data_IF_399984623949
#
_entry.id   IF_399984623949
#
_cell.length_a   1.000
_cell.length_b   1.000
_cell.length_c   1.000
_cell.angle_alpha   90.00
_cell.angle_beta   90.00
_cell.angle_gamma   90.00
#
_symmetry.space_group_name_H-M   'P 1'
#
loop_
_entity.id
_entity.type
_entity.pdbx_description
1 polymer ?
#
# COMPACT_ATOMS: atom_id res chain seq x y z
N UNK A 1 -20.77 3.97 8.60
CA UNK A 1 -19.80 4.77 7.99
C UNK A 1 -19.10 5.92 9.01
N UNK A 2 -20.22 6.59 9.95
CA UNK A 2 -19.98 7.71 11.00
C UNK A 2 -19.00 7.15 12.33
N UNK A 3 -19.68 5.35 12.49
CA UNK A 3 -19.14 4.93 13.64
C UNK A 3 -17.56 4.25 13.64
N UNK A 4 -17.78 3.98 12.43
CA UNK A 4 -16.35 3.37 12.03
C UNK A 4 -15.03 4.41 11.82
N UNK A 5 -15.44 5.85 11.60
CA UNK A 5 -14.57 6.69 11.17
C UNK A 5 -14.31 6.96 13.19
N UNK A 6 -15.19 7.21 14.08
CA UNK A 6 -15.10 7.51 15.50
C UNK A 6 -13.83 6.50 15.81
N UNK A 7 -14.54 5.21 15.62
CA UNK A 7 -13.64 3.88 16.06
C UNK A 7 -12.20 3.59 15.74
N UNK A 8 -12.08 3.92 14.64
CA UNK A 8 -10.62 4.25 13.78
C UNK A 8 -10.01 5.33 14.15
N UNK A 9 -10.41 6.26 14.55
CA UNK A 9 -9.79 7.55 15.35
C UNK A 9 -9.23 7.50 16.48
N UNK A 10 -10.29 7.01 17.00
CA UNK A 10 -9.69 6.02 18.58
C UNK A 10 -8.54 5.08 18.69
N UNK A 11 -8.63 4.54 17.73
CA UNK A 11 -8.10 2.93 17.77
C UNK A 11 -6.35 3.56 17.10
N UNK A 12 -6.25 4.01 15.82
CA UNK A 12 -5.34 4.38 15.28
C UNK A 12 -4.69 5.54 15.62
N UNK A 13 -5.59 6.55 15.08
CA UNK A 13 -4.89 7.82 15.80
C UNK A 13 -5.04 8.83 16.63
N UNK A 14 -5.16 7.49 17.87
CA UNK A 14 -4.93 8.64 19.20
C UNK A 14 -6.01 9.59 19.62
N UNK A 15 -6.74 9.90 18.98
CA UNK A 15 -7.81 10.94 18.53
C UNK A 15 -8.96 10.56 19.26
N UNK A 16 -9.03 10.73 20.97
CA UNK A 16 -10.51 10.44 21.71
C UNK A 16 -11.65 11.34 21.96
N UNK A 17 -11.40 12.80 21.35
CA UNK A 17 -12.25 13.89 21.66
C UNK A 17 -13.48 13.83 20.22
N UNK A 18 -14.84 13.38 20.19
CA UNK A 18 -15.87 13.54 19.79
C UNK A 18 -16.03 15.19 19.22
N UNK A 19 -15.55 16.00 19.49
CA UNK A 19 -15.69 17.32 18.83
C UNK A 19 -14.35 17.33 17.84
N UNK A 20 -12.86 16.66 17.64
CA UNK A 20 -11.97 16.96 17.61
C UNK A 20 -12.60 16.15 16.08
N UNK A 21 -13.04 15.16 16.06
CA UNK A 21 -13.22 13.69 15.35
C UNK A 21 -14.64 14.21 14.20
N UNK A 22 -15.33 15.09 14.77
CA UNK A 22 -16.09 15.77 14.14
C UNK A 22 -15.42 17.26 13.19
N UNK A 23 -14.16 17.74 13.30
CA UNK A 23 -14.15 18.57 12.78
C UNK A 23 -13.06 18.28 11.71
N UNK A 24 -12.87 17.12 11.70
CA UNK A 24 -12.27 16.36 10.90
C UNK A 24 -12.43 16.25 9.27
N UNK A 25 -11.86 16.86 8.36
CA UNK A 25 -12.05 16.22 6.72
C UNK A 25 -12.25 14.84 6.29
N UNK A 26 -12.60 14.46 5.50
CA UNK A 26 -12.78 13.66 4.89
C UNK A 26 -11.22 12.88 4.47
N UNK A 27 -10.46 14.22 3.35
CA UNK A 27 -9.09 13.84 3.22
C UNK A 27 -8.33 13.83 4.45
N UNK A 28 -8.42 15.03 5.84
CA UNK A 28 -7.44 14.71 6.78
C UNK A 28 -7.57 13.04 7.20
N UNK A 29 -8.83 12.59 7.38
CA UNK A 29 -8.94 11.67 7.90
C UNK A 29 -8.33 10.34 6.96
N UNK A 30 -8.50 10.43 6.04
CA UNK A 30 -8.03 8.86 4.83
C UNK A 30 -5.93 9.50 5.20
N UNK A 31 -5.70 10.78 5.10
CA UNK A 31 -4.34 10.68 4.86
C UNK A 31 -3.66 10.26 6.23
N UNK A 32 -4.23 10.88 7.23
CA UNK A 32 -4.52 10.02 8.76
C UNK A 32 -4.39 8.47 8.90
N UNK A 33 -5.16 8.01 8.36
CA UNK A 33 -5.57 6.74 8.03
C UNK A 33 -4.11 6.02 7.29
N UNK A 34 -3.68 6.47 6.53
CA UNK A 34 -3.09 6.10 4.93
C UNK A 34 -1.50 6.11 5.99
N UNK A 35 -1.33 7.53 6.86
CA UNK A 35 0.40 7.49 8.15
C UNK A 35 0.16 5.89 9.03
N UNK A 36 -1.08 5.66 9.48
CA UNK A 36 -1.55 5.00 10.34
C UNK A 36 -0.94 3.40 9.94
N UNK A 37 -1.28 2.90 8.85
CA UNK A 37 -1.06 2.19 7.92
C UNK A 37 0.52 1.54 7.73
N UNK A 38 1.09 3.06 7.68
CA UNK A 38 2.50 3.25 6.87
C UNK A 38 3.25 2.75 8.61
N UNK A 39 3.15 3.34 9.48
CA UNK A 39 3.41 3.31 10.77
C UNK A 39 3.09 1.65 11.47
N UNK A 40 2.08 1.06 10.88
CA UNK A 40 1.97 -0.54 11.02
C UNK A 40 3.31 -1.32 10.39
N UNK A 41 3.05 -1.13 9.24
CA UNK A 41 3.91 -1.72 8.43
C UNK A 41 5.85 -1.69 8.60
N UNK A 42 5.71 -0.50 9.12
CA UNK A 42 6.82 -0.54 10.01
C UNK A 42 7.32 -1.27 11.11
N UNK A 43 6.31 -1.33 12.31
CA UNK A 43 6.39 -2.47 13.31
C UNK A 43 6.46 -3.34 12.83
N UNK A 44 5.48 -3.97 11.60
CA UNK A 44 5.82 -5.30 10.90
C UNK A 44 6.71 -5.71 10.30
N UNK A 45 7.44 -4.86 10.09
CA UNK A 45 8.95 -5.02 9.29
C UNK A 45 9.91 -5.52 10.59
N UNK A 46 9.97 -4.67 11.29
CA UNK A 46 10.65 -4.91 12.47
C UNK A 46 10.29 -6.56 13.89
N UNK A 47 9.10 -6.67 12.99
CA UNK A 47 8.99 -8.23 13.92
C UNK A 47 9.33 -9.21 12.98
N UNK A 48 9.28 -9.27 11.35
CA UNK A 48 9.78 -9.89 10.33
C UNK A 48 10.94 -10.08 10.37
N UNK A 49 11.54 -8.78 10.77
CA UNK A 49 13.34 -9.32 10.49
C UNK A 49 14.08 -9.82 11.88
N UNK A 50 13.10 -9.50 13.07
CA UNK A 50 13.42 -10.17 14.32
C UNK A 50 13.21 -11.89 13.50
N UNK A 51 11.92 -12.10 13.11
CA UNK A 51 11.63 -13.42 13.10
C UNK A 51 12.35 -14.09 12.23
N UNK A 52 13.20 -13.90 10.82
CA UNK A 52 13.98 -13.80 10.07
C UNK A 52 15.57 -14.17 10.48
N UNK A 53 15.79 -13.44 11.98
CA UNK A 53 17.01 -13.72 12.12
C UNK A 53 17.26 -14.82 13.07
N UNK A 54 16.04 -15.44 13.63
CA UNK A 54 15.70 -16.28 14.38
C UNK A 54 15.61 -17.79 13.22
N UNK A 55 15.04 -17.02 12.20
CA UNK A 55 14.46 -18.31 11.43
C UNK A 55 15.80 -18.88 10.25
N UNK A 56 17.06 -17.83 10.44
CA UNK A 56 18.03 -17.97 9.77
C UNK A 56 18.94 -18.87 10.80
N UNK A 57 19.15 -18.59 11.97
CA UNK A 57 19.94 -19.21 13.43
C UNK A 57 19.36 -20.98 13.53
N UNK A 58 18.16 -20.83 12.75
CA UNK A 58 17.86 -22.42 13.21
C UNK A 58 17.33 -23.27 12.12
N UNK A 59 17.41 -23.01 10.88
CA UNK A 59 17.12 -23.44 9.82
C UNK A 59 17.86 -23.91 8.40
N UNK A 60 18.84 -24.73 8.18
CA UNK A 60 18.83 -25.01 6.51
C UNK A 60 18.30 -26.19 6.62
N UNK A 61 17.39 -26.52 5.66
CA UNK A 61 16.40 -27.78 5.10
C UNK A 61 17.47 -29.14 5.37
N UNK A 62 16.97 -30.29 4.96
CA UNK A 62 17.30 -31.67 5.15
C UNK A 62 18.68 -32.21 4.68
N UNK A 63 18.73 -30.76 3.66
CA UNK A 63 19.98 -30.92 2.62
C UNK A 63 20.50 -29.66 2.67
N UNK A 64 20.74 -29.08 3.80
CA UNK A 64 21.80 -27.69 4.59
C UNK A 64 21.40 -26.29 3.31
N UNK A 65 19.84 -26.02 2.93
CA UNK A 65 19.50 -25.53 2.27
C UNK A 65 18.67 -24.16 2.93
N UNK A 66 18.99 -22.82 2.94
CA UNK A 66 18.02 -21.87 3.93
C UNK A 66 16.34 -22.10 3.03
N UNK A 67 15.15 -22.12 3.64
CA UNK A 67 14.25 -21.93 2.67
C UNK A 67 13.35 -20.72 2.34
N UNK A 68 14.14 -19.68 2.92
CA UNK A 68 14.09 -18.44 1.82
C UNK A 68 15.42 -17.92 1.70
N UNK A 69 16.09 -17.20 0.72
CA UNK A 69 17.41 -16.57 0.44
C UNK A 69 17.33 -15.62 0.53
N UNK A 70 16.61 -14.64 0.69
CA UNK A 70 16.66 -13.24 1.22
C UNK A 70 15.31 -12.46 2.02
N UNK A 71 15.83 -11.75 2.75
CA UNK A 71 14.48 -11.08 4.04
C UNK A 71 13.01 -10.60 3.15
N UNK A 72 13.52 -10.24 2.02
CA UNK A 72 12.45 -9.76 1.08
C UNK A 72 11.48 -10.70 0.29
N UNK A 73 11.98 -11.79 0.54
CA UNK A 73 11.43 -13.35 -0.09
C UNK A 73 10.54 -13.65 1.30
N UNK A 74 10.90 -13.59 2.40
CA UNK A 74 10.53 -13.64 3.76
C UNK A 74 9.04 -12.97 4.05
N UNK A 75 9.68 -11.37 3.54
CA UNK A 75 8.81 -10.19 3.84
C UNK A 75 9.25 -8.89 2.85
N UNK A 76 8.36 -8.90 1.99
CA UNK A 76 8.38 -7.30 0.89
C UNK A 76 7.78 -6.53 1.13
N UNK A 77 8.84 -5.59 1.72
CA UNK A 77 8.13 -4.33 2.58
C UNK A 77 7.39 -3.32 1.65
N UNK A 78 8.61 -3.63 0.49
CA UNK A 78 8.32 -2.44 -0.63
C UNK A 78 6.49 -3.01 -1.13
N UNK A 79 6.44 -3.91 -1.39
CA UNK A 79 4.85 -4.23 -1.87
C UNK A 79 3.91 -3.86 -0.91
N UNK A 80 4.35 -4.44 -0.27
CA UNK A 80 2.70 -3.45 1.46
C UNK A 80 3.08 -2.05 1.06
N UNK A 81 4.08 -1.81 1.02
CA UNK A 81 4.20 0.05 1.32
C UNK A 81 3.11 0.68 -0.35
N UNK A 82 3.99 0.04 -1.44
CA UNK A 82 2.85 0.44 -2.42
C UNK A 82 1.41 0.19 -2.57
N UNK A 83 0.77 -0.98 -1.83
CA UNK A 83 0.05 -1.12 -1.89
C UNK A 83 -0.90 -0.35 -0.85
N UNK A 84 -0.46 0.07 -0.12
CA UNK A 84 -0.94 1.20 0.95
C UNK A 84 -0.99 2.83 0.52
N UNK A 85 -0.21 2.76 -0.05
CA UNK A 85 0.25 4.17 -0.89
C UNK A 85 -0.68 4.48 -1.85
N UNK A 86 -1.56 3.18 -2.78
CA UNK A 86 -2.38 3.08 -3.73
C UNK A 86 -1.40 2.78 -5.30
N UNK A 87 -0.36 3.00 -5.06
CA UNK A 87 0.54 2.64 -6.46
C UNK A 87 0.20 1.76 -7.23
N UNK A 88 0.08 0.54 -6.64
CA UNK A 88 -0.38 -0.84 -7.07
C UNK A 88 -1.54 -0.87 -8.11
N UNK A 89 -2.45 -0.26 -7.50
CA UNK A 89 -4.13 0.03 -7.89
C UNK A 89 -3.85 1.48 -9.23
N UNK A 90 -3.14 2.09 -9.09
CA UNK A 90 -3.24 3.12 -9.99
C UNK A 90 -2.11 2.76 -11.09
N UNK A 91 -1.52 1.49 -11.20
CA UNK A 91 -0.41 0.88 -11.97
C UNK A 91 -0.94 0.32 -12.62
N UNK A 92 -2.68 -0.98 -12.08
CA UNK A 92 -2.73 -1.81 -12.93
C UNK A 92 -4.45 -1.11 -13.68
N UNK A 93 -4.56 -0.12 -12.91
CA UNK A 93 -5.51 0.93 -13.78
C UNK A 93 -5.11 1.44 -15.20
N UNK A 94 -3.99 1.88 -14.80
CA UNK A 94 -3.03 2.43 -16.42
C UNK A 94 -3.03 1.43 -17.19
N UNK A 95 -2.43 0.06 -16.98
CA UNK A 95 -2.33 -1.26 -17.74
C UNK A 95 -4.31 -1.82 -18.09
N UNK A 96 -5.09 -1.33 -17.36
CA UNK A 96 -6.50 -1.99 -17.89
C UNK A 96 -6.79 -0.83 -19.15
N UNK A 97 -6.55 0.51 -18.65
CA UNK A 97 -7.00 1.53 -19.33
C UNK A 97 -6.11 1.69 -21.01
N UNK A 98 -5.11 0.86 -21.01
CA UNK A 98 -4.02 1.08 -21.63
C UNK A 98 -4.27 -0.31 -22.71
N UNK A 99 -4.98 -1.20 -22.25
CA UNK A 99 -5.17 -2.74 -23.20
C UNK A 99 -6.47 -2.56 -23.62
N UNK A 100 -7.74 -1.34 -23.31
CA UNK A 100 -8.83 -0.62 -24.12
C UNK A 100 -8.16 -0.58 -25.40
N UNK A 101 -8.48 -0.81 -26.39
CA UNK A 101 -7.98 -0.66 -27.85
C UNK A 101 -9.07 0.74 -28.82
N UNK A 102 -10.38 0.64 -28.04
CA UNK A 102 -10.92 2.25 -28.02
C UNK A 102 -10.92 3.45 -28.05
N UNK A 103 -9.90 3.41 -26.36
CA UNK A 103 -9.41 4.36 -26.02
C UNK A 103 -8.24 4.50 -26.07
N UNK A 104 -7.32 4.13 -26.83
CA UNK A 104 -5.75 3.76 -27.54
C UNK A 104 -6.18 4.67 -28.93
N UNK A 105 -6.95 3.99 -29.61
CA UNK A 105 -7.24 4.48 -30.89
C UNK A 105 -7.99 6.05 -31.06
N UNK A 106 -9.04 6.62 -29.60
CA UNK A 106 -9.28 7.52 -29.03
C UNK A 106 -7.75 8.53 -29.25
N UNK A 107 -7.33 8.11 -28.41
CA UNK A 107 -5.73 9.06 -28.35
C UNK A 107 -4.53 9.40 -29.41
N UNK A 108 -4.90 7.99 -30.22
CA UNK A 108 -4.22 8.54 -31.23
C UNK A 108 -4.58 9.54 -31.88
N UNK A 109 -5.75 9.51 -32.19
CA UNK A 109 -6.95 10.51 -33.13
C UNK A 109 -6.78 11.96 -32.92
N UNK A 110 -6.94 12.33 -31.62
CA UNK A 110 -6.82 13.50 -31.08
C UNK A 110 -5.70 13.67 -31.11
N UNK A 111 -4.06 13.44 -31.08
CA UNK A 111 -3.38 13.51 -31.51
C UNK A 111 -3.13 14.03 -32.64
N UNK A 112 -3.44 13.00 -33.85
CA UNK A 112 -3.21 13.72 -35.07
C UNK A 112 -3.82 14.72 -35.79
N UNK A 113 -5.30 15.28 -35.00
CA UNK A 113 -5.76 16.33 -35.05
C UNK A 113 -5.33 17.71 -34.77
N UNK A 114 -4.17 17.46 -34.52
CA UNK A 114 -3.32 19.10 -33.74
C UNK A 114 -2.62 19.45 -34.80
N UNK A 115 -2.09 18.54 -35.47
CA UNK A 115 -1.15 18.44 -36.58
C UNK A 115 -1.38 19.44 -38.30
N UNK A 116 -2.84 19.76 -38.19
CA UNK A 116 -3.43 19.63 -39.74
C UNK A 116 -4.02 21.01 -39.51
N UNK A 117 -3.82 21.47 -38.64
CA UNK A 117 -4.11 23.51 -38.95
C UNK A 117 -3.36 24.38 -39.40
#
# INVERSE_FOLDING_TARGET
MYEQIKLNCIRYLDVFSFIEIGRMTIAEYKLRMKAARLKKLDEDNFIHRQAWLVAQAQGYDKKGKPIFKTFKEFFDFQKNENIILGIDEEENLKQEILKDENFVNMLIQSNTTEEGG
#
